data_IF_265710922785
#
_entry.id   IF_265710922785
#
_cell.length_a   1.000
_cell.length_b   1.000
_cell.length_c   1.000
_cell.angle_alpha   90.00
_cell.angle_beta   90.00
_cell.angle_gamma   90.00
#
_symmetry.space_group_name_H-M   'P 1'
#
loop_
_entity.id
_entity.type
_entity.pdbx_description
1 polymer ?
#
# COMPACT_ATOMS: atom_id res chain seq x y z
N UNK A 1 -2.66 -51.92 -21.93
CA UNK A 1 -1.33 -51.37 -21.81
C UNK A 1 -2.03 -49.93 -22.09
N UNK A 2 -1.34 -49.20 -21.10
CA UNK A 2 -1.15 -47.68 -20.18
C UNK A 2 -2.67 -46.98 -20.63
N UNK A 3 -3.17 -46.97 -19.07
CA UNK A 3 -3.80 -45.66 -18.58
C UNK A 3 -2.86 -44.59 -18.62
N UNK A 4 -3.84 -43.73 -19.38
CA UNK A 4 -3.13 -42.08 -18.57
C UNK A 4 -3.98 -40.94 -18.58
N UNK A 5 -4.67 -41.30 -17.03
CA UNK A 5 -5.87 -39.75 -16.91
C UNK A 5 -4.45 -38.62 -17.54
N UNK A 6 -5.14 -37.67 -17.96
CA UNK A 6 -4.86 -36.48 -17.74
C UNK A 6 -6.22 -35.25 -17.70
N UNK A 7 -6.73 -35.87 -16.32
CA UNK A 7 -7.35 -34.47 -15.59
C UNK A 7 -6.95 -33.46 -16.15
N UNK A 8 -8.35 -33.14 -17.31
CA UNK A 8 -8.24 -31.31 -17.72
C UNK A 8 -8.18 -30.44 -16.88
N UNK A 9 -6.97 -30.28 -16.41
CA UNK A 9 -6.54 -29.25 -15.40
C UNK A 9 -6.56 -27.81 -16.38
N UNK A 10 -7.39 -27.96 -17.04
CA UNK A 10 -7.85 -26.24 -17.05
C UNK A 10 -7.95 -25.52 -15.61
N UNK A 11 -7.16 -24.60 -15.26
CA UNK A 11 -6.95 -23.58 -14.42
C UNK A 11 -8.41 -23.14 -14.56
N UNK A 12 -9.37 -23.01 -13.72
CA UNK A 12 -10.64 -23.18 -13.81
C UNK A 12 -10.70 -21.42 -13.59
N UNK A 13 -9.93 -20.68 -14.96
CA UNK A 13 -10.14 -18.94 -14.41
C UNK A 13 -11.56 -18.37 -15.10
N UNK A 14 -12.23 -18.49 -13.93
CA UNK A 14 -13.90 -17.46 -13.94
C UNK A 14 -13.94 -16.93 -15.20
N UNK A 15 -14.89 -16.83 -16.12
CA UNK A 15 -14.95 -16.24 -16.53
C UNK A 15 -14.48 -14.50 -16.02
N UNK A 16 -13.68 -13.90 -16.64
CA UNK A 16 -13.54 -12.32 -15.49
C UNK A 16 -14.46 -11.74 -16.60
N UNK A 17 -16.04 -11.32 -15.89
CA UNK A 17 -16.58 -10.58 -16.47
C UNK A 17 -16.26 -9.00 -17.22
N UNK A 18 -16.90 -8.08 -17.95
CA UNK A 18 -16.57 -7.38 -18.23
C UNK A 18 -16.41 -6.31 -17.16
N UNK A 19 -16.87 -6.71 -16.02
CA UNK A 19 -16.94 -5.53 -14.96
C UNK A 19 -15.95 -5.88 -13.79
N UNK A 20 -15.02 -6.72 -14.21
CA UNK A 20 -13.86 -7.09 -13.12
C UNK A 20 -12.22 -6.46 -13.85
N UNK A 21 -12.84 -5.72 -14.74
CA UNK A 21 -11.08 -4.90 -15.48
C UNK A 21 -11.32 -3.67 -15.37
N UNK A 22 -12.33 -3.11 -14.62
CA UNK A 22 -11.97 -1.65 -14.18
C UNK A 22 -12.68 -1.54 -13.18
N UNK A 23 -12.48 -1.69 -11.55
CA UNK A 23 -13.26 -1.09 -10.57
C UNK A 23 -12.66 0.67 -10.45
N UNK A 24 -13.54 1.39 -11.21
CA UNK A 24 -13.24 2.75 -11.20
C UNK A 24 -12.46 3.04 -9.72
N UNK A 25 -11.72 3.61 -9.12
CA UNK A 25 -11.38 3.86 -7.90
C UNK A 25 -13.15 5.25 -7.78
N UNK A 26 -13.47 4.98 -6.72
CA UNK A 26 -15.27 5.76 -6.74
C UNK A 26 -14.61 6.99 -6.99
N UNK A 27 -15.41 7.79 -7.79
CA UNK A 27 -14.70 9.00 -8.97
C UNK A 27 -14.40 10.24 -7.57
N UNK A 28 -15.49 10.00 -6.24
CA UNK A 28 -15.47 10.75 -4.93
C UNK A 28 -13.95 10.64 -4.28
N UNK A 29 -13.82 9.24 -4.00
CA UNK A 29 -12.23 9.45 -4.02
C UNK A 29 -11.13 9.41 -4.45
N UNK A 30 -11.16 9.44 -5.76
CA UNK A 30 -10.23 10.22 -6.68
C UNK A 30 -10.11 11.59 -6.51
N UNK A 31 -11.24 12.05 -6.70
CA UNK A 31 -11.27 13.70 -6.59
C UNK A 31 -10.51 13.69 -5.28
N UNK A 32 -11.30 13.50 -4.05
CA UNK A 32 -10.39 13.71 -2.93
C UNK A 32 -9.30 13.68 -2.43
N UNK A 33 -8.59 12.14 -3.35
CA UNK A 33 -7.30 12.34 -3.15
C UNK A 33 -6.41 13.33 -3.71
N UNK A 34 -7.03 13.79 -4.95
CA UNK A 34 -6.13 14.74 -5.84
C UNK A 34 -6.28 16.04 -5.04
N UNK A 35 -7.38 16.88 -4.71
CA UNK A 35 -7.69 17.63 -3.91
C UNK A 35 -6.85 17.72 -2.58
N UNK A 36 -7.14 17.18 -1.74
CA UNK A 36 -6.12 16.91 -0.52
C UNK A 36 -4.83 16.72 -0.94
N UNK A 37 -4.00 16.19 -1.91
CA UNK A 37 -3.19 15.73 -1.95
C UNK A 37 -1.68 16.59 -1.34
N UNK A 38 -1.80 17.72 -1.94
CA UNK A 38 -0.91 18.79 -0.90
C UNK A 38 -0.84 18.75 0.53
N UNK A 39 -1.92 18.76 1.21
CA UNK A 39 -2.17 18.18 2.41
C UNK A 39 -1.89 17.16 3.43
N UNK A 40 -2.18 16.19 2.42
CA UNK A 40 -1.37 14.92 2.78
C UNK A 40 0.33 14.72 2.63
N UNK A 41 0.70 15.12 1.78
CA UNK A 41 2.52 15.63 1.03
C UNK A 41 2.73 16.78 2.43
N UNK A 42 2.30 17.60 3.16
CA UNK A 42 2.29 18.60 4.32
C UNK A 42 2.82 17.90 5.64
N UNK A 43 1.43 17.33 5.88
CA UNK A 43 1.47 16.38 6.84
C UNK A 43 2.22 15.22 6.97
N UNK A 44 2.64 14.47 5.85
CA UNK A 44 3.48 13.12 5.52
C UNK A 44 5.44 13.93 6.31
N UNK A 45 5.56 14.96 5.15
CA UNK A 45 6.73 16.14 5.27
C UNK A 45 7.37 16.39 7.15
N UNK A 46 5.96 17.11 7.76
CA UNK A 46 5.93 16.93 9.08
C UNK A 46 6.29 15.52 9.88
N UNK A 47 6.25 14.64 9.41
CA UNK A 47 6.57 13.51 10.00
C UNK A 47 7.26 12.76 10.04
N UNK A 48 7.89 13.02 8.65
CA UNK A 48 9.25 11.83 8.25
C UNK A 48 10.28 13.05 8.00
N UNK A 49 10.52 14.51 7.88
CA UNK A 49 11.46 15.57 7.41
C UNK A 49 11.73 15.03 6.87
N UNK A 50 11.98 14.80 6.08
CA UNK A 50 12.61 14.43 4.58
C UNK A 50 11.72 14.39 3.33
N UNK A 51 11.78 15.17 1.92
CA UNK A 51 10.82 15.24 1.31
C UNK A 51 10.87 14.03 0.15
N UNK A 52 11.77 13.45 0.01
CA UNK A 52 11.60 11.92 -1.12
C UNK A 52 11.25 10.49 -0.03
N UNK A 53 11.50 11.09 1.05
CA UNK A 53 10.44 10.02 1.98
C UNK A 53 9.41 10.26 2.10
N UNK A 54 9.14 11.79 2.22
CA UNK A 54 7.71 11.93 2.05
C UNK A 54 6.84 11.36 1.37
N UNK A 55 7.26 11.83 -0.75
CA UNK A 55 6.97 11.43 -1.37
C UNK A 55 6.74 10.00 -1.68
N UNK A 56 7.72 8.87 -1.17
CA UNK A 56 7.04 7.78 -0.85
C UNK A 56 6.62 6.72 -0.10
N UNK A 57 5.86 7.50 1.01
CA UNK A 57 4.85 7.25 1.80
C UNK A 57 3.84 7.54 1.11
N UNK A 58 3.66 8.98 0.29
CA UNK A 58 2.96 9.18 -0.02
C UNK A 58 2.30 8.45 -1.38
N UNK A 59 2.98 7.98 -2.24
CA UNK A 59 3.03 6.93 -3.35
C UNK A 59 2.35 5.63 -2.80
N UNK A 60 2.95 4.81 -1.79
CA UNK A 60 2.40 3.49 -1.06
C UNK A 60 0.63 3.97 -0.58
N UNK A 61 0.66 5.32 0.43
CA UNK A 61 -0.66 5.75 0.37
C UNK A 61 -1.68 5.47 -0.98
N UNK A 62 -1.06 6.18 -1.81
CA UNK A 62 -1.60 6.50 -3.18
C UNK A 62 -2.60 4.79 -3.76
N UNK A 63 -0.91 4.12 -3.60
CA UNK A 63 -1.67 2.47 -4.13
C UNK A 63 -2.31 1.56 -3.47
N UNK A 64 -2.40 1.86 -1.89
CA UNK A 64 -3.42 1.48 -1.04
C UNK A 64 -4.66 2.32 -1.12
N UNK A 65 -4.98 3.29 -1.55
CA UNK A 65 -6.47 3.59 -1.55
C UNK A 65 -6.55 3.07 -2.96
N UNK A 66 -6.06 3.48 -4.22
CA UNK A 66 -6.77 2.95 -5.91
C UNK A 66 -7.01 1.63 -5.94
N UNK A 67 -6.20 0.51 -4.90
CA UNK A 67 -6.31 -0.85 -4.46
C UNK A 67 -7.53 -0.88 -3.28
N UNK A 68 -8.35 -0.28 -2.77
CA UNK A 68 -9.13 -0.50 -1.58
C UNK A 68 -10.56 -0.61 -2.79
N UNK A 69 -11.12 -2.06 -2.54
CA UNK A 69 -12.85 -2.47 -2.71
C UNK A 69 -13.17 -1.93 -1.16
N UNK A 70 -13.33 -0.28 -0.79
CA UNK A 70 -14.22 0.02 0.37
C UNK A 70 -15.35 0.58 -0.15
N UNK A 71 -16.56 -0.34 0.48
CA UNK A 71 -17.57 0.53 0.75
C UNK A 71 -18.21 1.51 1.18
N UNK A 72 -17.91 2.58 1.13
CA UNK A 72 -17.93 3.88 1.86
C UNK A 72 -19.19 4.40 2.18
N UNK A 73 -20.40 3.27 2.22
CA UNK A 73 -21.56 3.39 2.45
C UNK A 73 -21.76 3.21 3.98
N UNK A 74 -20.45 2.45 4.51
CA UNK A 74 -20.34 2.45 6.08
C UNK A 74 -19.39 3.50 6.49
N UNK A 75 -18.68 4.32 6.03
CA UNK A 75 -18.04 5.32 6.26
C UNK A 75 -18.63 6.42 5.83
N UNK A 76 -19.12 7.04 7.20
CA UNK A 76 -19.81 8.67 6.55
C UNK A 76 -18.52 9.70 6.35
N UNK A 77 -17.61 9.06 6.32
CA UNK A 77 -16.44 10.29 5.52
C UNK A 77 -15.41 9.75 4.69
N UNK A 78 -15.14 10.28 3.40
CA UNK A 78 -14.33 9.55 2.86
C UNK A 78 -12.79 9.96 3.08
N UNK A 79 -12.47 11.55 3.61
CA UNK A 79 -11.96 12.29 4.34
C UNK A 79 -10.96 11.55 5.26
N UNK A 80 -12.00 11.27 6.22
CA UNK A 80 -11.72 10.15 7.55
C UNK A 80 -10.95 8.89 7.43
N UNK A 81 -11.49 8.20 6.14
CA UNK A 81 -11.09 7.08 5.65
C UNK A 81 -9.84 7.22 4.77
N UNK A 82 -9.33 8.30 4.04
CA UNK A 82 -8.04 8.72 3.05
C UNK A 82 -7.16 8.62 4.94
N UNK A 83 -7.32 10.03 5.73
CA UNK A 83 -6.50 9.65 7.66
C UNK A 83 -6.19 8.45 7.34
N UNK A 84 -7.19 7.30 7.57
CA UNK A 84 -7.05 5.63 8.21
C UNK A 84 -6.01 5.16 7.51
N UNK A 85 -6.09 5.53 6.36
CA UNK A 85 -4.87 4.44 4.86
C UNK A 85 -3.82 5.42 5.29
N UNK A 86 -3.56 6.76 5.04
CA UNK A 86 -2.32 7.47 5.12
C UNK A 86 -1.48 7.22 6.68
N UNK A 87 -2.36 7.02 7.57
CA UNK A 87 -1.66 6.84 9.25
C UNK A 87 -1.01 4.88 9.19
N UNK A 88 -1.66 3.87 7.96
CA UNK A 88 -1.62 2.78 8.10
C UNK A 88 -0.28 2.67 7.33
N UNK A 89 -0.04 3.82 6.03
CA UNK A 89 1.54 3.38 5.21
C UNK A 89 2.20 4.65 6.00
N UNK A 90 2.30 5.26 6.38
CA UNK A 90 3.21 6.21 7.80
C UNK A 90 3.60 4.74 8.70
N UNK A 91 3.02 4.20 9.60
CA UNK A 91 3.16 3.47 10.37
C UNK A 91 4.00 1.93 9.92
N UNK A 92 3.56 1.63 8.36
CA UNK A 92 4.40 0.47 7.73
C UNK A 92 5.66 1.00 7.45
N UNK A 93 5.82 2.25 7.22
CA UNK A 93 7.34 2.86 6.97
C UNK A 93 8.17 3.23 8.02
N UNK A 94 7.27 3.55 9.27
CA UNK A 94 8.46 3.28 10.55
C UNK A 94 8.63 1.98 10.81
N UNK A 95 8.03 1.15 10.59
CA UNK A 95 7.72 -0.68 10.40
C UNK A 95 9.55 -0.72 9.72
N UNK A 96 9.47 -0.55 9.09
CA UNK A 96 10.59 -0.59 7.84
C UNK A 96 11.71 0.11 8.54
N UNK A 97 11.69 0.89 8.45
CA UNK A 97 12.80 1.99 8.93
C UNK A 97 13.58 1.31 10.51
N UNK A 98 12.54 0.84 11.59
CA UNK A 98 13.13 0.51 12.27
C UNK A 98 13.54 -1.18 12.41
N UNK A 99 13.83 -1.93 11.17
CA UNK A 99 13.63 -3.05 10.53
C UNK A 99 14.81 -3.13 10.16
N UNK A 100 15.04 -2.29 9.23
CA UNK A 100 16.13 -1.66 8.31
C UNK A 100 17.60 -1.37 9.45
N UNK A 101 17.19 -0.41 10.83
CA UNK A 101 18.38 -0.16 11.51
C UNK A 101 18.83 -1.13 12.53
N UNK A 102 17.80 -2.18 12.85
CA UNK A 102 18.18 -3.29 13.57
C UNK A 102 18.99 -3.58 12.81
N UNK A 103 18.84 -4.20 11.67
CA UNK A 103 20.01 -4.64 10.56
C UNK A 103 22.08 -3.77 10.40
N UNK A 104 21.42 -2.64 9.97
CA UNK A 104 22.48 -2.00 10.24
C UNK A 104 23.10 -2.55 11.62
N UNK A 105 22.54 -2.13 12.61
CA UNK A 105 23.10 -2.02 14.42
C UNK A 105 23.86 -3.71 14.52
N UNK A 106 23.31 -4.47 13.64
CA UNK A 106 23.60 -6.36 14.53
C UNK A 106 24.97 -6.15 13.20
N UNK A 107 25.02 -5.85 11.52
CA UNK A 107 26.50 -5.68 11.05
C UNK A 107 27.27 -4.84 11.71
N UNK A 108 26.89 -3.80 12.64
CA UNK A 108 28.07 -2.92 12.82
C UNK A 108 28.63 -3.29 14.18
N UNK A 109 27.91 -4.04 14.92
CA UNK A 109 28.47 -4.82 16.17
C UNK A 109 29.11 -6.11 15.79
N UNK A 110 29.13 -6.91 14.73
CA UNK A 110 29.68 -7.59 14.24
C UNK A 110 30.94 -7.37 13.54
N UNK A 111 30.98 -6.44 12.96
CA UNK A 111 32.60 -5.69 12.40
C UNK A 111 33.17 -5.51 13.85
N UNK A 112 32.90 -4.85 15.26
CA UNK A 112 33.57 -4.43 15.72
C UNK A 112 34.20 -5.76 16.49
N UNK A 113 33.47 -6.66 16.25
CA UNK A 113 33.42 -8.02 17.10
C UNK A 113 34.88 -9.08 16.51
N UNK A 114 35.00 -8.84 15.13
CA UNK A 114 35.57 -9.24 14.26
C UNK A 114 37.34 -8.90 13.97
N UNK A 115 36.95 -7.06 13.93
CA UNK A 115 38.63 -6.63 13.98
C UNK A 115 39.37 -6.11 15.13
#
# INVERSE_FOLDING_TARGET
MFAADRRSLAPNVKPVQPNDAYVPVMPVVAAALTDHRGEFLRYLLRRVGDRDTAEDVLQNFCLRVVSSNVDLRKSESVIAWLYTVLRSALTDHYRREAARRRREGSYAREQIALG
#
